data_IF_211625631901
#
_entry.id   IF_211625631901
#
_cell.length_a   1.000
_cell.length_b   1.000
_cell.length_c   1.000
_cell.angle_alpha   90.00
_cell.angle_beta   90.00
_cell.angle_gamma   90.00
#
_symmetry.space_group_name_H-M   'P 1'
#
loop_
_entity.id
_entity.type
_entity.pdbx_description
1 polymer ?
#
# COMPACT_ATOMS: atom_id res chain seq x y z
N UNK A 1 18.94 14.98 -42.25
CA UNK A 1 20.16 14.92 -41.34
C UNK A 1 19.36 16.00 -40.24
N UNK A 2 18.18 14.91 -39.13
CA UNK A 2 17.66 15.44 -37.87
C UNK A 2 18.18 14.67 -37.35
N UNK A 3 18.62 16.00 -36.31
CA UNK A 3 19.21 16.13 -34.91
C UNK A 3 18.54 16.96 -33.80
N UNK A 4 17.78 15.82 -33.44
CA UNK A 4 17.14 16.49 -32.36
C UNK A 4 16.52 15.09 -31.31
N UNK A 5 17.14 14.61 -30.35
CA UNK A 5 16.77 14.01 -29.31
C UNK A 5 18.05 13.80 -27.90
N UNK A 6 18.21 14.67 -27.43
CA UNK A 6 19.19 14.48 -26.34
C UNK A 6 18.41 15.77 -25.22
N UNK A 7 17.39 15.08 -24.83
CA UNK A 7 16.32 16.12 -23.81
C UNK A 7 15.90 15.65 -22.53
N UNK A 8 16.16 14.06 -22.22
CA UNK A 8 14.66 13.58 -21.25
C UNK A 8 16.43 13.12 -19.82
N UNK A 9 17.01 13.37 -19.99
CA UNK A 9 17.43 12.61 -18.79
C UNK A 9 18.11 12.81 -17.61
N UNK A 10 17.67 14.38 -17.71
CA UNK A 10 18.38 15.29 -16.72
C UNK A 10 17.52 15.15 -14.94
N UNK A 11 16.33 15.05 -15.07
CA UNK A 11 15.44 14.89 -13.71
C UNK A 11 15.42 13.77 -12.72
N UNK A 12 15.72 12.91 -13.27
CA UNK A 12 15.72 11.35 -12.84
C UNK A 12 17.27 10.96 -12.02
N UNK A 13 18.33 12.10 -12.29
CA UNK A 13 19.58 11.93 -11.72
C UNK A 13 19.43 12.87 -10.56
N UNK A 14 18.80 14.21 -9.92
CA UNK A 14 18.67 14.69 -9.01
C UNK A 14 17.75 13.96 -8.03
N UNK A 15 16.60 13.37 -7.86
CA UNK A 15 16.13 12.23 -7.33
C UNK A 15 16.31 11.62 -6.52
N UNK A 16 18.12 10.83 -7.18
CA UNK A 16 19.12 9.77 -6.99
C UNK A 16 19.66 10.63 -5.52
N UNK A 17 20.33 11.43 -5.75
CA UNK A 17 21.07 12.22 -4.99
C UNK A 17 20.43 12.81 -3.67
N UNK A 18 19.59 13.70 -3.92
CA UNK A 18 18.44 13.87 -2.77
C UNK A 18 18.68 12.86 -2.07
N UNK A 19 17.91 11.75 -2.28
CA UNK A 19 17.50 10.59 -1.59
C UNK A 19 18.78 9.98 -0.92
N UNK A 20 20.17 9.57 -1.34
CA UNK A 20 20.96 9.47 -0.82
C UNK A 20 21.70 10.38 0.43
N UNK A 21 21.90 11.66 -0.01
CA UNK A 21 21.88 12.39 1.05
C UNK A 21 20.93 12.62 2.32
N UNK A 22 19.41 12.88 2.29
CA UNK A 22 18.89 13.04 2.64
C UNK A 22 19.12 11.38 3.78
N UNK A 23 19.15 10.03 3.45
CA UNK A 23 19.12 9.03 4.11
C UNK A 23 20.98 9.22 5.18
N UNK A 24 21.84 9.46 4.21
CA UNK A 24 23.26 9.65 4.96
C UNK A 24 23.09 10.63 6.13
N UNK A 25 21.96 12.02 6.16
CA UNK A 25 21.84 13.07 7.27
C UNK A 25 21.07 11.92 8.55
N UNK A 26 20.25 11.55 7.85
CA UNK A 26 19.24 10.41 8.65
C UNK A 26 20.23 9.63 9.47
N UNK A 27 21.32 8.59 9.11
CA UNK A 27 22.42 7.80 9.43
C UNK A 27 23.37 8.89 10.83
N UNK A 28 24.12 9.88 9.97
CA UNK A 28 24.87 10.49 11.15
C UNK A 28 23.84 11.30 12.26
N UNK A 29 22.59 11.32 11.89
CA UNK A 29 21.92 11.80 13.02
C UNK A 29 21.26 10.91 14.00
N UNK A 30 21.26 9.47 13.24
CA UNK A 30 21.14 8.45 14.39
C UNK A 30 22.42 8.08 15.15
N UNK A 31 23.89 7.85 14.85
CA UNK A 31 25.16 7.91 15.12
C UNK A 31 25.42 8.88 16.09
N UNK A 32 25.00 10.06 16.08
CA UNK A 32 25.41 11.51 16.84
C UNK A 32 24.42 11.14 18.29
N UNK A 33 23.49 10.74 17.72
CA UNK A 33 22.51 10.80 19.03
C UNK A 33 22.80 9.49 19.72
N UNK A 34 23.49 8.30 19.20
CA UNK A 34 23.79 7.15 20.09
C UNK A 34 25.42 7.35 20.36
N UNK A 35 26.09 7.89 19.83
CA UNK A 35 27.55 8.37 20.63
C UNK A 35 27.47 9.71 21.61
N UNK A 36 26.68 10.47 21.98
CA UNK A 36 26.43 11.42 23.15
C UNK A 36 25.78 9.66 24.24
N UNK A 37 26.47 10.60 25.73
CA UNK A 37 26.05 10.54 26.67
C UNK A 37 24.25 10.90 26.56
N UNK A 38 23.57 9.57 27.07
CA UNK A 38 21.87 9.95 26.85
C UNK A 38 22.02 11.20 27.68
N UNK A 39 21.39 12.23 27.07
CA UNK A 39 20.78 13.52 27.75
C UNK A 39 19.81 14.69 27.14
N UNK A 40 19.24 14.09 26.19
CA UNK A 40 17.76 14.49 25.55
C UNK A 40 17.09 13.75 24.54
N UNK A 41 15.98 13.10 25.12
CA UNK A 41 14.38 12.27 24.73
C UNK A 41 14.27 13.14 23.62
N UNK A 42 14.10 14.82 23.13
CA UNK A 42 14.47 15.13 21.91
C UNK A 42 15.25 14.71 20.85
N UNK A 43 16.40 14.91 20.86
CA UNK A 43 17.48 14.47 19.95
C UNK A 43 17.06 13.13 19.07
N UNK A 44 16.60 12.12 20.15
CA UNK A 44 16.23 10.75 19.39
C UNK A 44 15.52 10.44 18.45
N UNK A 45 14.48 11.75 18.92
CA UNK A 45 13.25 11.72 18.58
C UNK A 45 13.34 12.45 16.71
N UNK A 46 14.32 13.37 16.74
CA UNK A 46 14.27 14.20 15.87
C UNK A 46 15.41 13.79 14.75
N UNK A 47 16.85 12.52 15.25
CA UNK A 47 17.21 11.64 14.69
C UNK A 47 16.22 10.55 14.29
N UNK A 48 15.29 10.00 15.19
CA UNK A 48 14.04 9.04 14.37
C UNK A 48 13.25 9.55 12.92
N UNK A 49 13.09 11.04 13.02
CA UNK A 49 12.39 11.31 12.17
C UNK A 49 13.10 11.93 10.80
N UNK A 50 14.78 12.06 10.96
CA UNK A 50 15.36 12.28 9.80
C UNK A 50 16.03 11.20 9.16
N UNK A 51 15.81 9.75 9.73
CA UNK A 51 16.26 8.87 9.31
C UNK A 51 14.82 7.97 8.76
N UNK A 52 13.78 7.99 8.87
CA UNK A 52 13.12 7.63 8.44
C UNK A 52 12.52 8.28 6.86
N UNK A 53 12.55 9.80 7.23
CA UNK A 53 12.42 10.61 6.18
C UNK A 53 13.29 10.07 4.85
N UNK A 54 14.72 9.58 5.55
CA UNK A 54 15.74 9.07 4.24
C UNK A 54 15.36 7.58 4.03
N UNK A 55 14.63 6.89 4.46
CA UNK A 55 14.73 5.88 4.32
C UNK A 55 13.37 5.69 3.30
N UNK A 56 12.45 6.35 3.63
CA UNK A 56 11.03 6.66 2.12
C UNK A 56 11.81 7.09 0.92
N UNK A 57 12.39 8.29 1.02
CA UNK A 57 13.13 8.19 0.16
C UNK A 57 13.68 7.32 -0.93
N UNK A 58 14.83 6.69 -0.03
CA UNK A 58 15.66 5.53 -0.75
C UNK A 58 14.54 4.31 -0.63
N UNK A 59 13.66 4.39 -0.05
CA UNK A 59 12.79 2.67 -0.77
C UNK A 59 12.21 3.13 -2.16
N UNK A 60 11.65 4.31 -2.47
CA UNK A 60 10.61 4.45 -3.80
C UNK A 60 11.99 4.20 -4.83
N UNK A 61 13.24 4.10 -4.52
CA UNK A 61 14.37 3.84 -5.49
C UNK A 61 15.57 2.40 -5.53
N UNK A 62 14.35 1.55 -4.93
CA UNK A 62 15.07 0.35 -5.18
C UNK A 62 15.73 0.10 -3.90
N UNK A 63 15.89 0.99 -2.74
CA UNK A 63 16.78 0.19 -1.61
C UNK A 63 18.52 0.51 -2.27
N UNK A 64 19.14 1.41 -2.98
CA UNK A 64 19.83 1.22 -3.71
C UNK A 64 21.20 1.97 -2.62
N UNK A 65 20.60 2.47 -1.95
CA UNK A 65 21.65 3.77 -0.77
C UNK A 65 21.55 3.14 0.36
N UNK A 66 20.53 2.39 0.34
CA UNK A 66 20.21 1.56 2.10
C UNK A 66 20.88 0.32 1.87
N UNK A 67 21.56 -0.16 0.76
CA UNK A 67 22.58 -1.22 1.08
C UNK A 67 24.24 -0.86 0.98
N UNK A 68 24.47 0.38 0.67
CA UNK A 68 25.62 1.24 0.81
C UNK A 68 26.33 1.47 2.20
N UNK A 69 24.83 1.62 3.23
CA UNK A 69 25.44 1.70 4.76
C UNK A 69 26.12 0.70 5.37
N UNK A 70 27.44 1.47 5.72
CA UNK A 70 28.34 0.50 6.25
C UNK A 70 28.05 -0.53 7.26
N UNK A 71 28.60 -1.34 7.48
CA UNK A 71 27.72 -2.17 8.86
C UNK A 71 27.76 -2.20 10.23
N UNK A 72 28.95 -1.56 10.21
CA UNK A 72 29.04 -0.46 11.47
C UNK A 72 27.65 0.02 12.14
N UNK A 73 27.64 0.93 10.75
CA UNK A 73 25.97 2.00 11.33
C UNK A 73 24.92 0.87 11.04
N UNK A 74 24.84 0.17 10.01
CA UNK A 74 23.71 -0.69 9.89
C UNK A 74 23.51 -1.11 11.78
N UNK A 75 24.49 -1.53 12.53
CA UNK A 75 24.07 -1.98 13.66
C UNK A 75 23.73 -0.99 14.80
N UNK A 76 24.66 0.38 14.75
CA UNK A 76 23.89 1.59 15.40
C UNK A 76 22.48 2.03 14.82
N UNK A 77 22.10 1.99 14.16
CA UNK A 77 20.36 2.24 13.48
C UNK A 77 19.76 1.04 14.07
N UNK A 78 20.21 -0.49 14.16
CA UNK A 78 18.93 -1.61 14.61
C UNK A 78 19.46 -1.22 15.79
N UNK A 79 20.03 -1.01 16.62
CA UNK A 79 20.30 -0.81 18.46
C UNK A 79 19.67 0.40 18.46
N UNK A 80 19.34 1.71 17.87
CA UNK A 80 18.65 2.89 18.00
C UNK A 80 17.25 2.22 18.10
N UNK A 81 16.91 1.72 16.86
CA UNK A 81 15.12 1.33 16.79
C UNK A 81 14.83 0.47 17.91
N UNK A 82 15.62 -0.69 18.47
CA UNK A 82 15.27 -1.79 19.55
C UNK A 82 14.98 -0.74 20.44
N UNK A 83 15.61 -0.16 20.91
CA UNK A 83 15.68 0.91 22.08
C UNK A 83 14.21 2.36 21.53
N UNK A 84 13.85 2.50 20.45
CA UNK A 84 12.97 3.48 20.06
C UNK A 84 11.77 2.44 20.58
N UNK A 85 11.65 1.34 20.18
CA UNK A 85 10.83 0.08 20.10
C UNK A 85 10.66 -0.01 21.53
N UNK A 86 11.37 -0.10 22.86
CA UNK A 86 11.30 -0.36 24.25
C UNK A 86 10.81 0.85 24.94
N UNK A 87 10.73 1.79 24.32
CA UNK A 87 9.73 2.99 24.78
C UNK A 87 8.06 3.11 24.64
N UNK A 88 7.67 2.65 26.01
CA UNK A 88 6.13 2.33 26.29
C UNK A 88 5.07 3.86 25.21
N UNK A 89 5.40 4.19 24.11
CA UNK A 89 4.69 5.17 23.38
C UNK A 89 3.84 4.56 22.17
N UNK A 90 2.70 3.90 22.23
CA UNK A 90 2.23 3.41 21.24
C UNK A 90 2.25 3.67 19.75
N UNK A 91 2.46 5.08 19.62
CA UNK A 91 3.03 5.49 18.61
C UNK A 91 4.23 5.41 17.82
N UNK A 92 4.95 4.93 18.69
CA UNK A 92 6.64 4.88 18.27
C UNK A 92 6.33 3.02 17.74
N UNK A 93 5.56 2.21 18.10
CA UNK A 93 6.26 1.06 17.95
C UNK A 93 5.55 0.86 16.01
N UNK A 94 4.54 1.28 15.81
CA UNK A 94 4.32 1.20 14.46
C UNK A 94 5.02 1.55 13.77
N UNK A 95 5.84 2.60 13.91
CA UNK A 95 7.15 3.98 12.79
C UNK A 95 7.84 2.62 13.00
N UNK A 96 8.67 2.53 14.26
CA UNK A 96 9.74 1.26 14.44
C UNK A 96 9.44 -0.09 13.26
N UNK A 97 8.37 -0.40 13.29
CA UNK A 97 7.88 -1.41 12.48
C UNK A 97 7.99 -1.23 10.79
N UNK A 98 7.54 -0.23 10.67
CA UNK A 98 7.26 0.68 9.52
C UNK A 98 9.14 0.62 8.69
N UNK A 99 9.52 1.27 9.49
CA UNK A 99 10.92 1.65 9.14
C UNK A 99 11.69 -0.05 9.11
N UNK A 100 11.79 -0.83 10.12
CA UNK A 100 12.12 -1.82 10.11
C UNK A 100 11.78 -2.89 8.88
N UNK A 101 10.53 -2.73 8.10
CA UNK A 101 10.17 -3.41 7.13
C UNK A 101 10.81 -2.97 5.94
N UNK A 102 11.24 -1.47 5.79
CA UNK A 102 11.79 -0.80 4.60
C UNK A 102 13.33 -1.37 4.76
N UNK A 103 13.56 -1.36 6.01
CA UNK A 103 15.28 -2.04 6.15
C UNK A 103 15.45 -2.96 5.93
N UNK A 104 15.04 -4.26 6.18
CA UNK A 104 14.26 -5.46 6.01
C UNK A 104 14.38 -5.97 4.37
N UNK A 105 13.56 -4.99 3.80
CA UNK A 105 13.47 -5.30 2.47
C UNK A 105 14.80 -4.71 1.53
N UNK A 106 15.64 -3.79 2.12
CA UNK A 106 16.55 -3.33 1.33
C UNK A 106 17.88 -4.05 1.17
N UNK A 107 18.04 -4.79 1.65
CA UNK A 107 19.21 -6.10 2.27
C UNK A 107 18.86 -7.13 3.35
N UNK A 108 19.30 -8.11 2.97
CA UNK A 108 19.87 -9.44 3.98
C UNK A 108 20.68 -9.21 5.02
N UNK A 109 21.89 -8.47 4.74
CA UNK A 109 22.13 -7.53 6.20
C UNK A 109 21.52 -6.81 7.31
N UNK A 110 20.31 -6.16 6.67
CA UNK A 110 19.64 -5.35 7.66
C UNK A 110 18.45 -6.82 8.49
N UNK A 111 18.22 -7.41 7.35
CA UNK A 111 17.18 -9.03 8.00
C UNK A 111 17.78 -9.57 9.16
N UNK A 112 19.49 -9.77 8.87
CA UNK A 112 19.78 -10.81 9.70
C UNK A 112 20.15 -9.60 11.12
N UNK A 113 20.72 -8.07 11.22
CA UNK A 113 20.39 -7.18 12.16
C UNK A 113 19.33 -7.58 13.31
N UNK A 114 18.74 -7.16 12.43
CA UNK A 114 16.82 -6.68 13.06
C UNK A 114 16.53 -8.22 13.46
N UNK A 115 16.75 -9.12 12.89
CA UNK A 115 16.37 -10.57 13.83
C UNK A 115 17.22 -10.88 14.85
N UNK A 116 17.95 -10.11 15.05
CA UNK A 116 18.83 -10.48 16.03
C UNK A 116 18.65 -9.52 18.04
N UNK A 117 17.78 -8.26 17.32
CA UNK A 117 17.15 -7.51 18.87
C UNK A 117 16.11 -8.10 18.68
N UNK A 118 15.94 -8.28 19.79
CA UNK A 118 14.31 -8.97 20.79
C UNK A 118 13.18 -8.34 20.76
N UNK A 119 13.63 -6.59 20.78
CA UNK A 119 12.22 -6.01 20.55
C UNK A 119 11.67 -6.03 18.80
N UNK A 120 12.66 -5.84 18.54
CA UNK A 120 12.38 -5.70 16.85
C UNK A 120 11.88 -7.50 15.68
N UNK A 121 13.13 -8.00 16.14
CA UNK A 121 13.27 -9.60 15.50
C UNK A 121 12.46 -11.07 16.10
N UNK A 122 12.55 -10.80 17.33
CA UNK A 122 13.20 -11.54 18.24
C UNK A 122 11.38 -12.52 17.91
N UNK A 123 10.91 -13.48 18.78
CA UNK A 123 9.92 -14.23 19.12
C UNK A 123 8.36 -13.33 19.23
N UNK A 124 8.75 -12.60 20.23
CA UNK A 124 7.99 -11.40 20.14
C UNK A 124 7.95 -9.75 19.46
N UNK A 125 8.69 -9.57 18.64
CA UNK A 125 9.23 -8.75 18.17
C UNK A 125 7.98 -8.53 17.26
N UNK A 126 8.36 -6.64 17.04
CA UNK A 126 7.48 -6.16 16.35
C UNK A 126 7.40 -6.55 15.02
N UNK A 127 8.65 -7.29 14.42
CA UNK A 127 9.24 -7.89 12.84
C UNK A 127 9.37 -9.17 12.91
N UNK A 128 8.81 -10.07 13.73
CA UNK A 128 8.92 -11.32 13.84
C UNK A 128 8.33 -12.37 12.50
N UNK A 129 7.10 -11.91 11.89
CA UNK A 129 6.28 -12.62 10.63
C UNK A 129 6.49 -11.50 9.51
N UNK A 130 6.95 -10.47 9.68
CA UNK A 130 7.65 -10.05 8.61
C UNK A 130 8.92 -10.77 8.02
N UNK A 131 10.13 -11.02 9.21
CA UNK A 131 11.60 -10.97 9.11
C UNK A 131 11.21 -12.47 8.37
N UNK A 132 10.05 -13.46 8.77
CA UNK A 132 10.08 -14.53 8.46
C UNK A 132 9.21 -14.55 7.53
N UNK A 133 8.33 -14.36 6.65
CA UNK A 133 7.71 -14.03 5.55
C UNK A 133 8.85 -13.70 4.61
N UNK A 134 9.85 -12.49 4.65
CA UNK A 134 11.00 -12.39 3.91
C UNK A 134 11.64 -13.30 3.46
N UNK A 135 12.18 -14.43 4.52
CA UNK A 135 13.22 -15.56 4.57
C UNK A 135 13.06 -16.39 3.95
N UNK A 136 11.55 -16.84 4.50
CA UNK A 136 10.68 -18.10 3.23
C UNK A 136 10.82 -17.87 1.83
N UNK A 137 11.00 -16.53 0.83
CA UNK A 137 11.13 -16.24 0.11
C UNK A 137 9.51 -16.21 -0.60
N UNK A 138 8.17 -16.63 0.52
CA UNK A 138 7.16 -16.43 0.35
C UNK A 138 6.84 -15.07 -0.66
N UNK A 139 6.24 -15.11 -1.79
CA UNK A 139 5.78 -13.61 -2.38
C UNK A 139 4.84 -13.20 -1.32
N UNK A 140 5.23 -12.10 -0.84
CA UNK A 140 4.13 -11.04 0.07
C UNK A 140 2.75 -11.99 -0.18
N UNK A 141 2.37 -12.64 1.34
CA UNK A 141 1.18 -13.01 1.05
C UNK A 141 0.12 -11.92 0.27
N UNK A 142 -1.05 -11.55 -0.60
CA UNK A 142 -1.59 -10.94 -1.07
C UNK A 142 -2.67 -10.49 -0.02
N UNK A 143 -1.76 -9.13 0.32
CA UNK A 143 -2.74 -8.31 1.61
C UNK A 143 -4.17 -8.70 1.08
N UNK A 144 -4.42 -9.24 1.98
CA UNK A 144 -6.45 -9.49 1.98
C UNK A 144 -7.08 -8.13 2.66
N UNK A 145 -8.19 -8.05 1.82
CA UNK A 145 -8.54 -6.56 1.96
C UNK A 145 -9.33 -5.85 3.10
N UNK A 146 -8.67 -5.66 4.28
CA UNK A 146 -9.46 -5.12 5.30
C UNK A 146 -10.32 -4.87 5.64
N UNK A 147 -11.81 -4.68 6.12
CA UNK A 147 -12.46 -3.71 6.04
C UNK A 147 -12.16 -2.39 6.93
N UNK A 148 -12.55 -1.11 6.07
CA UNK A 148 -12.16 0.16 6.65
C UNK A 148 -10.65 0.36 6.51
N UNK A 149 -9.79 -0.36 5.28
CA UNK A 149 -8.47 -0.16 4.77
C UNK A 149 -8.80 0.60 3.67
N UNK A 150 -7.39 1.72 4.09
CA UNK A 150 -7.23 2.51 3.41
C UNK A 150 -6.17 2.47 2.15
N UNK A 151 -6.49 2.59 0.71
CA UNK A 151 -5.99 2.08 0.00
C UNK A 151 -5.83 3.17 -1.11
N UNK A 152 -4.55 2.82 -2.03
CA UNK A 152 -4.67 3.34 -3.34
C UNK A 152 -5.05 2.46 -4.46
N UNK A 153 -6.02 2.70 -5.49
CA UNK A 153 -6.26 1.82 -6.57
C UNK A 153 -5.08 1.63 -7.63
N UNK A 154 -4.54 0.80 -7.62
CA UNK A 154 -3.58 1.40 -8.45
C UNK A 154 -3.53 -0.02 -9.67
N UNK A 155 -3.64 0.60 -11.46
CA UNK A 155 -3.57 -1.07 -12.19
C UNK A 155 -2.21 -1.45 -12.24
N UNK A 156 -2.33 -2.78 -12.69
CA UNK A 156 -1.22 -3.43 -12.46
C UNK A 156 -0.36 -3.24 -13.71
N UNK A 157 -0.67 -3.16 -14.80
CA UNK A 157 -0.39 -2.92 -16.25
C UNK A 157 0.86 -1.56 -16.27
N UNK A 158 -0.20 -0.54 -16.05
CA UNK A 158 0.35 0.81 -16.36
C UNK A 158 0.14 1.47 -14.99
N UNK A 159 0.49 0.85 -13.84
CA UNK A 159 0.88 1.32 -13.10
C UNK A 159 0.39 2.67 -12.57
N UNK A 160 -0.87 3.01 -12.99
CA UNK A 160 -1.92 4.20 -12.82
C UNK A 160 -2.55 4.41 -11.64
N UNK A 161 -2.81 5.04 -11.12
CA UNK A 161 -3.66 5.13 -9.74
C UNK A 161 -5.28 5.69 -9.93
N UNK A 162 -6.49 5.09 -9.75
CA UNK A 162 -7.45 5.40 -9.96
C UNK A 162 -7.72 6.80 -8.95
N UNK A 163 -8.21 7.55 -9.79
CA UNK A 163 -8.52 9.11 -9.22
C UNK A 163 -9.60 9.62 -9.52
N UNK A 164 -10.39 10.76 -7.95
CA UNK A 164 -11.46 11.65 -8.40
C UNK A 164 -10.77 12.81 -8.64
N UNK A 165 -10.92 13.37 -9.75
CA UNK A 165 -9.84 14.54 -10.42
C UNK A 165 -11.63 15.30 -10.48
N UNK A 166 -11.11 17.13 -10.35
CA UNK A 166 -12.67 18.29 -10.62
C UNK A 166 -12.55 18.29 -11.86
N UNK A 167 -13.84 17.93 -12.28
CA UNK A 167 -14.23 18.36 -13.21
C UNK A 167 -14.54 20.07 -13.99
N UNK A 168 -14.61 20.57 -14.64
CA UNK A 168 -15.14 22.03 -14.84
C UNK A 168 -16.55 22.17 -14.23
N UNK A 169 -17.22 21.14 -14.25
CA UNK A 169 -18.67 21.52 -13.87
C UNK A 169 -19.07 20.94 -12.10
N UNK A 170 -17.54 20.96 -11.28
CA UNK A 170 -18.22 20.80 -9.85
C UNK A 170 -18.27 19.65 -9.43
N UNK A 171 -18.61 18.36 -10.47
CA UNK A 171 -18.22 17.00 -10.16
C UNK A 171 -17.12 16.28 -10.28
N UNK A 172 -17.02 15.44 -9.41
CA UNK A 172 -15.84 14.47 -9.48
C UNK A 172 -15.87 13.52 -10.78
N UNK A 173 -14.82 13.54 -11.70
CA UNK A 173 -14.28 12.95 -12.63
C UNK A 173 -13.35 11.37 -12.04
N UNK A 174 -13.41 10.26 -13.03
CA UNK A 174 -12.78 9.74 -12.48
C UNK A 174 -11.89 9.00 -13.66
N UNK A 175 -10.49 9.25 -13.34
CA UNK A 175 -9.56 9.38 -14.29
C UNK A 175 -8.28 8.38 -13.84
N UNK A 176 -7.25 7.76 -14.46
CA UNK A 176 -5.94 7.62 -14.47
C UNK A 176 -5.08 8.93 -13.95
N UNK A 177 -4.20 8.74 -12.48
CA UNK A 177 -3.17 9.36 -12.49
C UNK A 177 -1.82 9.09 -12.16
N UNK A 178 -0.62 9.56 -12.88
CA UNK A 178 0.31 8.73 -12.48
C UNK A 178 1.03 8.72 -10.99
N UNK A 179 0.35 9.47 -9.96
CA UNK A 179 0.83 9.97 -8.78
C UNK A 179 -0.91 9.51 -7.80
N UNK A 180 -0.75 8.98 -6.62
CA UNK A 180 -1.38 7.94 -5.87
C UNK A 180 -2.74 9.67 -5.29
N UNK A 181 -3.24 10.37 -5.72
CA UNK A 181 -4.09 11.60 -5.36
C UNK A 181 -5.34 11.10 -4.64
N UNK A 182 -5.90 10.08 -5.04
CA UNK A 182 -7.10 9.67 -4.46
C UNK A 182 -6.99 8.71 -3.53
N UNK A 183 -7.61 9.04 -2.20
CA UNK A 183 -7.15 7.47 -1.10
C UNK A 183 -8.82 7.45 -0.80
N UNK A 184 -9.12 6.11 -0.95
CA UNK A 184 -10.42 5.43 -0.83
C UNK A 184 -10.00 4.27 0.44
N UNK A 185 -11.11 4.61 1.27
CA UNK A 185 -11.63 3.63 2.49
C UNK A 185 -12.62 2.48 1.97
N UNK A 186 -12.02 1.41 2.17
CA UNK A 186 -12.54 0.04 1.89
C UNK A 186 -13.91 -0.48 2.85
N UNK A 187 -14.68 -0.61 2.12
CA UNK A 187 -15.75 -1.15 2.83
C UNK A 187 -16.79 -2.63 2.61
N UNK A 188 -16.48 -3.67 3.43
CA UNK A 188 -16.45 -5.44 3.22
C UNK A 188 -18.24 -5.04 3.64
N UNK A 189 -18.94 -5.87 2.52
CA UNK A 189 -20.72 -6.20 2.87
C UNK A 189 -20.69 -7.33 4.16
N UNK A 190 -21.37 -6.97 4.89
CA UNK A 190 -20.55 -7.94 5.78
C UNK A 190 -21.76 -9.23 6.30
N UNK A 191 -21.94 -9.86 5.14
CA UNK A 191 -22.87 -10.57 5.36
C UNK A 191 -22.64 -11.83 5.74
N UNK A 192 -21.38 -12.50 5.67
CA UNK A 192 -20.53 -13.62 5.93
C UNK A 192 -19.89 -13.29 7.44
N UNK A 193 -19.81 -12.82 8.34
CA UNK A 193 -19.39 -12.82 9.56
C UNK A 193 -19.99 -13.07 11.11
N UNK A 194 -21.00 -12.82 11.21
CA UNK A 194 -22.07 -13.34 12.00
C UNK A 194 -22.74 -14.71 12.24
N UNK A 195 -22.41 -15.50 11.38
CA UNK A 195 -23.12 -16.45 11.32
C UNK A 195 -22.52 -17.93 11.23
N UNK A 196 -20.74 -17.93 11.50
CA UNK A 196 -20.24 -18.95 11.98
C UNK A 196 -20.02 -19.70 13.32
N UNK A 197 -20.18 -18.76 14.17
CA UNK A 197 -19.74 -18.43 15.68
C UNK A 197 -20.33 -19.76 16.34
N UNK A 198 -21.45 -20.39 15.98
CA UNK A 198 -22.35 -21.37 16.52
C UNK A 198 -22.98 -22.72 15.93
N UNK A 199 -21.86 -24.10 15.47
CA UNK A 199 -21.98 -25.71 15.33
C UNK A 199 -21.21 -26.19 15.94
N UNK A 200 -20.78 -26.79 17.06
CA UNK A 200 -20.13 -27.77 16.70
C UNK A 200 -20.61 -28.71 15.79
N UNK A 201 -19.70 -30.21 15.60
CA UNK A 201 -18.99 -30.91 15.97
C UNK A 201 -18.39 -32.03 15.01
N UNK A 202 -17.05 -32.26 14.83
CA UNK A 202 -16.81 -33.81 14.45
C UNK A 202 -17.23 -34.50 13.25
N UNK A 203 -17.16 -33.85 11.99
CA UNK A 203 -16.96 -34.85 11.15
C UNK A 203 -16.48 -34.20 9.55
N UNK A 204 -15.49 -34.95 8.67
CA UNK A 204 -15.27 -34.24 6.90
C UNK A 204 -14.37 -33.34 7.34
N UNK A 205 -13.40 -32.82 7.69
CA UNK A 205 -11.75 -32.54 6.99
C UNK A 205 -12.07 -32.50 5.63
N UNK A 206 -12.02 -33.27 4.87
CA UNK A 206 -11.89 -33.92 3.70
C UNK A 206 -13.03 -33.33 2.48
N UNK A 207 -13.92 -33.42 2.94
CA UNK A 207 -15.16 -32.27 1.91
C UNK A 207 -15.06 -30.92 2.18
N UNK A 208 -14.22 -29.86 3.65
CA UNK A 208 -14.23 -28.82 3.74
C UNK A 208 -13.53 -27.91 2.97
N UNK A 209 -12.35 -28.68 2.38
CA UNK A 209 -11.23 -28.46 1.57
C UNK A 209 -11.54 -27.54 -0.10
N UNK A 210 -12.54 -28.84 -0.32
CA UNK A 210 -13.28 -28.77 -1.89
C UNK A 210 -14.08 -28.24 -1.62
N UNK A 211 -14.96 -27.80 -0.46
CA UNK A 211 -16.02 -26.44 -0.20
C UNK A 211 -15.17 -25.54 -0.37
N UNK A 212 -14.20 -25.34 0.29
CA UNK A 212 -13.38 -23.86 0.42
C UNK A 212 -12.83 -23.23 -0.81
N UNK A 213 -12.18 -24.64 -1.58
CA UNK A 213 -11.91 -23.68 -3.13
C UNK A 213 -12.96 -23.55 -3.75
N UNK A 214 -14.38 -23.91 -3.45
CA UNK A 214 -15.64 -23.39 -4.69
C UNK A 214 -16.22 -22.34 -3.80
N UNK A 215 -15.78 -21.72 -2.34
CA UNK A 215 -16.26 -20.47 -1.84
C UNK A 215 -14.34 -19.71 -1.38
N UNK A 216 -14.35 -19.82 -2.83
CA UNK A 216 -13.15 -18.57 -3.02
C UNK A 216 -14.15 -17.77 -3.27
N UNK A 217 -14.48 -16.71 -1.56
CA UNK A 217 -15.97 -15.83 -1.51
C UNK A 217 -15.52 -14.90 -1.67
N UNK A 218 -16.14 -14.57 -3.31
CA UNK A 218 -15.60 -13.37 -3.75
C UNK A 218 -16.53 -12.00 -2.95
N UNK A 219 -15.30 -11.33 -2.80
CA UNK A 219 -15.59 -10.43 -1.86
C UNK A 219 -16.08 -9.06 -2.33
N UNK A 220 -17.39 -8.79 -1.80
CA UNK A 220 -18.34 -7.40 -2.11
C UNK A 220 -17.74 -6.24 -1.34
N UNK A 221 -17.21 -5.32 -2.03
CA UNK A 221 -16.38 -4.35 -1.52
C UNK A 221 -17.05 -2.80 -2.13
N UNK A 222 -17.07 -1.62 -1.60
CA UNK A 222 -17.17 -0.67 -1.53
C UNK A 222 -15.62 0.68 -1.33
N UNK A 223 -15.99 1.37 -2.45
CA UNK A 223 -14.61 2.27 -2.12
C UNK A 223 -15.57 3.25 -2.11
N UNK A 224 -15.35 4.34 -0.34
CA UNK A 224 -15.62 5.59 -0.07
C UNK A 224 -14.18 6.66 -0.29
N UNK A 225 -14.55 7.54 -1.11
CA UNK A 225 -13.25 8.50 -1.79
C UNK A 225 -13.04 9.30 -0.13
N UNK A 226 -11.84 9.51 0.27
CA UNK A 226 -11.61 10.19 1.39
C UNK A 226 -10.29 11.43 0.91
N UNK A 227 -11.10 12.37 0.09
CA UNK A 227 -10.39 13.73 -0.54
C UNK A 227 -11.44 14.38 -1.22
N UNK A 228 -11.35 15.90 -1.56
CA UNK A 228 -11.38 16.26 -2.44
C UNK A 228 -11.86 16.08 -3.98
N UNK A 229 -12.77 16.12 -4.52
CA UNK A 229 -13.42 16.93 -4.73
C UNK A 229 -14.64 16.34 -3.93
N UNK A 230 -14.82 14.83 -3.90
CA UNK A 230 -16.01 13.82 -3.57
C UNK A 230 -15.80 13.19 -1.85
N UNK A 231 -15.41 13.77 -1.09
CA UNK A 231 -15.27 13.54 0.17
C UNK A 231 -16.51 12.59 0.53
N UNK A 232 -16.50 11.63 1.44
CA UNK A 232 -17.50 10.45 1.56
C UNK A 232 -18.22 9.99 0.42
N UNK A 233 -17.89 10.62 -0.56
CA UNK A 233 -18.59 9.33 -1.99
C UNK A 233 -18.03 8.07 -2.28
N UNK A 234 -19.38 7.31 -2.74
CA UNK A 234 -18.43 6.16 -3.03
C UNK A 234 -18.86 5.90 -4.71
N UNK A 235 -17.33 5.22 -5.15
CA UNK A 235 -17.48 4.99 -6.40
C UNK A 235 -18.64 3.89 -6.79
N UNK A 236 -19.09 4.35 -7.60
CA UNK A 236 -20.64 3.79 -8.14
C UNK A 236 -20.24 4.17 -9.84
N UNK A 237 -21.65 3.59 -10.16
CA UNK A 237 -22.32 3.55 -12.36
C UNK A 237 -23.46 4.45 -11.75
N UNK A 238 -23.44 5.40 -13.02
CA UNK A 238 -24.08 6.44 -13.48
C UNK A 238 -24.56 6.26 -14.91
N UNK A 239 -25.96 5.69 -15.04
CA UNK A 239 -26.56 5.90 -16.40
C UNK A 239 -26.97 7.27 -16.59
N UNK A 240 -26.25 7.74 -17.99
CA UNK A 240 -26.51 8.92 -18.47
C UNK A 240 -28.16 8.67 -19.72
N UNK A 241 -29.22 9.67 -20.10
CA UNK A 241 -30.39 8.97 -20.48
C UNK A 241 -30.06 8.64 -21.94
N UNK A 242 -28.99 8.51 -22.25
CA UNK A 242 -28.79 8.51 -24.04
C UNK A 242 -27.23 7.57 -24.51
N UNK A 243 -26.31 7.42 -22.94
CA UNK A 243 -24.58 7.15 -22.98
C UNK A 243 -24.69 6.01 -22.12
N UNK A 244 -23.97 5.19 -22.77
CA UNK A 244 -22.52 4.32 -21.81
C UNK A 244 -23.05 4.73 -19.98
N UNK A 245 -22.65 3.06 -19.59
CA UNK A 245 -22.18 3.64 -18.54
C UNK A 245 -21.05 4.05 -17.73
N UNK A 246 -21.49 5.29 -16.71
CA UNK A 246 -20.27 6.18 -16.44
C UNK A 246 -19.86 6.13 -15.13
N UNK A 247 -18.55 6.17 -14.60
CA UNK A 247 -18.09 5.53 -13.49
C UNK A 247 -18.25 7.11 -13.18
N UNK A 248 -18.26 7.35 -11.94
CA UNK A 248 -18.69 8.38 -10.54
C UNK A 248 -18.35 8.38 -9.60
N UNK A 249 -18.04 9.47 -8.92
CA UNK A 249 -18.18 9.16 -7.60
C UNK A 249 -18.70 10.33 -6.46
N UNK A 250 -19.73 9.95 -6.44
CA UNK A 250 -21.23 10.64 -5.73
C UNK A 250 -22.30 9.84 -4.73
N UNK A 251 -22.21 8.95 -4.80
CA UNK A 251 -23.08 8.49 -3.87
C UNK A 251 -22.75 8.32 -2.66
N UNK A 252 -23.61 8.71 -1.54
CA UNK A 252 -23.20 8.63 -0.33
C UNK A 252 -23.52 7.66 0.81
N UNK A 253 -23.81 6.48 0.45
CA UNK A 253 -24.30 5.29 1.12
C UNK A 253 -23.88 3.97 0.14
N UNK A 254 -23.43 3.30 1.00
CA UNK A 254 -22.70 1.75 0.28
C UNK A 254 -23.90 0.78 0.01
N UNK A 255 -24.65 1.15 -0.93
CA UNK A 255 -26.23 0.23 -1.31
C UNK A 255 -25.57 -0.32 -2.77
N UNK A 256 -26.44 -1.32 -3.73
CA UNK A 256 -26.52 -2.13 -4.44
C UNK A 256 -25.18 -1.43 -5.96
N UNK A 257 -24.95 -0.02 -5.84
CA UNK A 257 -24.34 0.42 -7.42
C UNK A 257 -22.79 0.74 -6.94
N UNK A 258 -22.80 0.72 -5.83
CA UNK A 258 -21.45 1.02 -5.33
C UNK A 258 -20.79 -0.07 -4.82
N UNK A 259 -21.04 -1.40 -4.74
CA UNK A 259 -20.63 -2.95 -4.77
C UNK A 259 -19.52 -3.16 -6.41
N UNK A 260 -18.64 -3.53 -5.82
CA UNK A 260 -17.63 -4.48 -6.80
C UNK A 260 -17.07 -5.59 -6.05
N UNK A 261 -16.95 -6.49 -6.61
CA UNK A 261 -16.54 -8.11 -6.75
C UNK A 261 -15.14 -7.75 -7.32
N UNK A 262 -14.27 -8.25 -5.78
CA UNK A 262 -12.82 -8.65 -5.74
C UNK A 262 -12.57 -10.00 -6.44
N UNK A 263 -11.90 -10.13 -7.55
CA UNK A 263 -12.02 -11.11 -8.18
C UNK A 263 -10.70 -11.90 -7.83
N UNK A 264 -10.15 -13.27 -8.10
CA UNK A 264 -8.99 -13.73 -7.31
C UNK A 264 -7.68 -12.99 -8.58
N UNK A 265 -7.68 -12.77 -9.92
CA UNK A 265 -6.77 -12.12 -10.51
C UNK A 265 -6.78 -10.67 -10.13
N UNK A 266 -7.28 -9.97 -9.08
CA UNK A 266 -7.22 -9.03 -8.71
C UNK A 266 -8.10 -8.32 -9.98
N UNK A 267 -9.44 -8.70 -10.85
CA UNK A 267 -10.00 -8.00 -11.51
C UNK A 267 -10.91 -7.45 -10.75
N UNK A 268 -12.04 -6.19 -10.83
CA UNK A 268 -13.02 -5.51 -10.36
C UNK A 268 -14.25 -5.44 -10.99
N UNK A 269 -15.36 -6.61 -10.64
CA UNK A 269 -16.60 -6.32 -11.53
C UNK A 269 -17.19 -5.33 -10.12
N UNK A 270 -17.99 -4.47 -11.07
CA UNK A 270 -19.33 -3.46 -10.63
C UNK A 270 -20.61 -4.64 -10.87
N UNK A 271 -21.37 -4.81 -8.99
CA UNK A 271 -21.99 -5.97 -9.13
C UNK A 271 -23.36 -5.31 -9.97
N UNK A 272 -24.13 -4.40 -9.62
CA UNK A 272 -25.23 -3.41 -10.40
C UNK A 272 -25.19 -4.10 -11.69
N UNK A 273 -23.82 -3.20 -12.57
CA UNK A 273 -24.35 -3.52 -13.98
C UNK A 273 -23.31 -4.89 -14.43
N UNK A 274 -22.63 -5.99 -14.05
CA UNK A 274 -22.05 -6.65 -13.98
C UNK A 274 -20.81 -6.88 -14.83
N UNK A 275 -20.35 -5.47 -14.95
CA UNK A 275 -19.41 -5.09 -15.99
C UNK A 275 -18.28 -4.71 -15.16
N UNK A 276 -17.10 -4.98 -16.01
CA UNK A 276 -15.89 -4.74 -15.47
C UNK A 276 -14.84 -3.73 -15.05
N UNK A 277 -13.98 -3.16 -14.32
CA UNK A 277 -13.87 -1.81 -14.42
C UNK A 277 -11.93 -1.88 -15.20
N UNK A 278 -12.12 -1.30 -16.25
CA UNK A 278 -11.28 -1.10 -17.56
C UNK A 278 -10.47 0.18 -17.67
N UNK A 279 -9.15 -0.24 -18.41
CA UNK A 279 -8.46 1.20 -18.23
C UNK A 279 -8.54 1.33 -19.83
N UNK A 280 -8.77 2.37 -20.88
CA UNK A 280 -8.68 2.88 -21.79
C UNK A 280 -7.49 2.49 -22.85
N UNK A 281 -7.05 1.53 -23.52
CA UNK A 281 -5.99 1.92 -24.45
C UNK A 281 -5.45 2.78 -25.46
N UNK A 282 -6.20 3.39 -26.01
CA UNK A 282 -6.16 4.37 -26.74
C UNK A 282 -5.95 5.84 -26.16
N UNK A 283 -6.80 5.04 -24.97
CA UNK A 283 -6.83 6.81 -23.49
C UNK A 283 -6.59 6.37 -22.57
N UNK A 284 -4.88 5.67 -22.12
CA UNK A 284 -4.99 5.65 -20.55
C UNK A 284 -5.28 6.44 -19.37
N UNK A 285 -5.59 7.50 -19.39
CA UNK A 285 -6.45 8.49 -18.56
C UNK A 285 -7.80 8.23 -18.57
N UNK A 286 -8.15 7.15 -19.13
CA UNK A 286 -9.75 6.97 -19.03
C UNK A 286 -9.99 5.92 -18.48
N UNK A 287 -10.90 5.63 -17.74
CA UNK A 287 -11.31 3.82 -17.07
C UNK A 287 -13.13 3.95 -17.06
N UNK A 288 -13.16 3.09 -17.75
CA UNK A 288 -14.97 2.52 -17.94
C UNK A 288 -14.75 1.39 -17.63
N UNK A 289 -16.29 1.35 -17.85
CA UNK A 289 -16.97 -0.21 -17.12
C UNK A 289 -16.94 -1.05 -18.70
N UNK A 290 -16.63 -2.11 -18.69
CA UNK A 290 -16.70 -3.09 -19.72
C UNK A 290 -17.33 -4.37 -19.27
N UNK A 291 -17.88 -4.80 -20.86
CA UNK A 291 -18.97 -5.86 -20.62
C UNK A 291 -17.93 -7.53 -20.73
N UNK A 292 -16.89 -7.10 -21.18
CA UNK A 292 -15.93 -7.92 -21.87
C UNK A 292 -14.90 -7.77 -20.46
N UNK A 293 -14.25 -9.16 -19.82
CA UNK A 293 -13.13 -9.26 -18.61
C UNK A 293 -11.93 -9.20 -19.57
N UNK A 294 -11.50 -8.25 -19.58
CA UNK A 294 -9.62 -7.56 -19.76
C UNK A 294 -8.65 -8.27 -19.36
N UNK A 295 -7.67 -8.64 -19.49
CA UNK A 295 -6.51 -9.27 -18.45
C UNK A 295 -5.95 -7.48 -18.39
N UNK A 296 -6.67 -6.43 -18.64
CA UNK A 296 -5.61 -5.16 -18.57
C UNK A 296 -6.56 -4.13 -17.55
N UNK A 297 -7.87 -5.11 -16.69
CA UNK A 297 -8.51 -4.90 -15.37
C UNK A 297 -8.07 -5.41 -14.52
N UNK A 298 -6.77 -5.73 -14.15
CA UNK A 298 -6.06 -6.32 -13.17
C UNK A 298 -5.74 -4.94 -12.25
N UNK A 299 -6.65 -4.67 -10.45
CA UNK A 299 -6.23 -3.64 -9.94
C UNK A 299 -5.25 -4.49 -9.04
N UNK A 300 -4.77 -3.41 -7.87
CA UNK A 300 -4.14 -3.71 -6.35
C UNK A 300 -4.66 -2.31 -5.82
N UNK A 301 -4.69 -2.59 -4.28
CA UNK A 301 -5.45 -2.11 -3.38
C UNK A 301 -3.93 -1.64 -2.68
N UNK A 302 -2.73 -0.66 -2.88
CA UNK A 302 -1.58 -0.33 -2.53
C UNK A 302 -2.07 0.57 -1.10
N UNK A 303 -1.92 -0.22 0.26
CA UNK A 303 -2.16 0.81 1.64
C UNK A 303 -1.73 2.06 1.42
N UNK A 304 -2.07 3.18 2.04
CA UNK A 304 -1.64 4.01 2.71
C UNK A 304 -0.87 4.01 3.86
N UNK A 305 -0.12 4.34 4.12
CA UNK A 305 1.45 4.70 4.91
C UNK A 305 0.39 5.98 6.32
#
# INVERSE_FOLDING_TARGET
>A
MDSTDIGVCASFLDGDVAAQEALSAGIQAVVSAMSGEVRFTNENEVAFAKLRLGCRHGGAHGGAALRQVQPQQQAVVVSFLARMAGRRRRCAARRVQELGCILAKASASWQELLAKEEPLGGPSGLLAEELKALATGQAEPERQIENEARVFLREKQTQRYLSIVSSPNGHGLVAMTDVPVSLFVCHLDGKGTDSFASSSTEACEESLKTRLSELEETLDIGFAHEGIPSFGGFLCSRRRILADVELSCSSKSFGKRERFRWGPDASLQHQFTEMWLSVDLASPQKVFLSAERSERGAWEAVAAL
#
